data_IF_963397767410
#
_entry.id   IF_963397767410
#
_cell.length_a   1.000
_cell.length_b   1.000
_cell.length_c   1.000
_cell.angle_alpha   90.00
_cell.angle_beta   90.00
_cell.angle_gamma   90.00
#
_symmetry.space_group_name_H-M   'P 1'
#
loop_
_entity.id
_entity.type
_entity.pdbx_description
1 polymer ?
#
# COMPACT_ATOMS: atom_id res chain seq x y z
N UNK A 1 11.33 4.52 24.32
CA UNK A 1 10.26 4.54 23.77
C UNK A 1 10.77 5.09 22.26
N UNK A 2 11.21 5.82 21.90
CA UNK A 2 11.74 6.54 20.66
C UNK A 2 12.38 5.23 19.72
N UNK A 3 13.55 5.13 20.02
CA UNK A 3 13.87 4.20 19.32
C UNK A 3 13.92 2.84 18.98
N UNK A 4 12.69 2.49 19.96
CA UNK A 4 11.36 1.06 19.44
C UNK A 4 10.83 1.82 18.96
N UNK A 5 9.83 2.75 18.30
CA UNK A 5 9.68 3.02 17.31
C UNK A 5 9.92 3.39 16.02
N UNK A 6 11.42 3.42 16.27
CA UNK A 6 12.18 2.99 14.60
C UNK A 6 12.48 1.55 13.91
N UNK A 7 12.18 1.14 15.09
CA UNK A 7 12.13 -0.70 14.54
C UNK A 7 11.21 -1.46 14.06
N UNK A 8 9.89 -0.07 14.01
CA UNK A 8 8.55 -0.49 13.50
C UNK A 8 8.76 -1.46 11.74
N UNK A 9 7.58 -1.79 11.62
CA UNK A 9 8.07 -2.38 10.33
C UNK A 9 8.17 -1.46 9.45
N UNK A 10 6.57 -0.61 9.16
CA UNK A 10 6.62 0.36 8.75
C UNK A 10 7.90 1.61 8.75
N UNK A 11 8.43 2.12 9.66
CA UNK A 11 9.68 3.24 10.20
C UNK A 11 10.51 2.35 9.29
N UNK A 12 11.17 0.97 9.86
CA UNK A 12 12.08 0.45 8.35
C UNK A 12 12.11 1.03 7.27
N UNK A 13 10.70 0.85 6.70
CA UNK A 13 10.18 0.86 5.12
C UNK A 13 10.44 2.38 4.66
N UNK A 14 10.24 3.25 5.99
CA UNK A 14 10.51 4.70 5.20
C UNK A 14 11.35 5.24 5.78
N UNK A 15 12.38 4.96 6.30
CA UNK A 15 13.40 5.74 6.71
C UNK A 15 14.60 6.04 5.44
N UNK A 16 14.30 5.42 4.35
CA UNK A 16 15.32 5.86 3.60
C UNK A 16 14.62 5.70 2.03
N UNK A 17 14.82 5.37 1.11
CA UNK A 17 14.25 6.36 -0.39
C UNK A 17 13.63 5.07 -0.61
N UNK A 18 12.50 5.10 -1.83
CA UNK A 18 11.43 4.52 -2.00
C UNK A 18 11.67 3.31 -2.57
N UNK A 19 12.68 3.10 -2.93
CA UNK A 19 13.58 1.69 -3.54
C UNK A 19 13.07 0.26 -3.05
N UNK A 20 13.74 0.50 -1.62
CA UNK A 20 13.83 -1.25 -0.70
C UNK A 20 12.44 -1.41 -0.52
N UNK A 21 11.72 -0.49 -0.09
CA UNK A 21 10.10 -0.44 -0.24
C UNK A 21 9.80 -1.20 -1.50
N UNK A 22 10.06 -0.89 -3.04
CA UNK A 22 9.14 -1.54 -3.73
C UNK A 22 9.70 -2.64 -3.67
N UNK A 23 11.12 -2.82 -4.05
CA UNK A 23 11.72 -4.29 -4.21
C UNK A 23 10.95 -5.11 -2.91
N UNK A 24 10.95 -4.64 -1.59
CA UNK A 24 10.20 -5.99 -0.51
C UNK A 24 8.44 -5.86 -0.60
N UNK A 25 8.08 -5.15 -1.38
CA UNK A 25 6.49 -5.08 -1.61
C UNK A 25 6.46 -6.32 -2.39
N UNK A 26 7.54 -5.81 -4.09
CA UNK A 26 6.87 -7.47 -5.07
C UNK A 26 7.40 -8.45 -4.47
N UNK A 27 8.25 -8.50 -3.54
CA UNK A 27 9.49 -9.90 -3.25
C UNK A 27 8.27 -10.10 -1.85
N UNK A 28 7.10 -10.15 -1.23
CA UNK A 28 6.21 -10.09 -0.56
C UNK A 28 5.33 -10.75 -1.21
N UNK A 29 4.76 -10.40 -2.28
CA UNK A 29 4.31 -10.67 -3.59
C UNK A 29 4.10 -11.80 -4.12
N UNK A 30 5.10 -12.24 -4.49
CA UNK A 30 6.30 -13.21 -5.00
C UNK A 30 5.91 -14.64 -3.65
N UNK A 31 6.45 -14.12 -2.70
CA UNK A 31 6.33 -15.17 -1.48
C UNK A 31 5.29 -15.58 -1.24
N UNK A 32 3.96 -15.10 -1.47
CA UNK A 32 2.87 -15.14 -0.86
C UNK A 32 2.15 -15.79 -2.29
N UNK A 33 2.66 -16.13 -3.52
CA UNK A 33 1.84 -16.02 -4.83
C UNK A 33 0.53 -15.54 -4.69
N UNK A 34 0.75 -13.61 -4.08
CA UNK A 34 -0.71 -12.99 -4.10
C UNK A 34 -1.36 -12.51 -5.15
N UNK A 35 -2.71 -12.87 -5.38
CA UNK A 35 -3.41 -12.44 -6.80
C UNK A 35 -3.91 -11.35 -6.56
N UNK A 36 -3.37 -10.20 -5.77
CA UNK A 36 -3.72 -8.67 -5.76
C UNK A 36 -3.07 -7.83 -4.85
N UNK A 37 -2.89 -6.86 -4.74
CA UNK A 37 -2.11 -6.26 -3.80
C UNK A 37 -3.15 -4.85 -3.51
N UNK A 38 -3.31 -4.63 -2.00
CA UNK A 38 -4.49 -3.39 -1.39
C UNK A 38 -3.34 -2.24 -0.60
N UNK A 39 -3.07 -1.49 -1.39
CA UNK A 39 -2.48 -0.12 -0.37
C UNK A 39 -3.36 0.72 -0.09
N UNK A 40 -3.02 0.94 1.33
CA UNK A 40 -3.74 2.57 2.21
C UNK A 40 -2.55 3.28 2.05
N UNK A 41 -3.49 4.23 1.26
CA UNK A 41 -2.10 5.67 1.35
C UNK A 41 -2.86 6.98 2.41
N UNK A 42 -2.16 7.44 3.69
CA UNK A 42 -2.75 8.09 4.26
C UNK A 42 -2.12 9.51 3.75
N UNK A 43 -3.14 10.81 3.89
CA UNK A 43 -3.32 11.94 3.30
C UNK A 43 -2.09 12.51 3.84
N UNK A 44 -1.82 12.71 4.80
CA UNK A 44 -0.51 13.04 5.83
C UNK A 44 0.75 12.68 5.59
N UNK A 45 0.63 11.38 5.10
CA UNK A 45 2.16 11.08 4.45
C UNK A 45 2.81 11.88 3.17
N UNK A 46 3.30 12.38 3.50
CA UNK A 46 4.18 13.38 1.72
C UNK A 46 5.26 12.54 1.35
N UNK A 47 5.83 11.63 2.29
CA UNK A 47 6.96 11.25 1.82
C UNK A 47 6.58 10.20 0.54
N UNK A 48 5.34 9.70 0.52
CA UNK A 48 5.27 8.36 -0.28
C UNK A 48 4.09 8.95 -1.13
N UNK A 49 4.05 10.31 -1.39
CA UNK A 49 2.89 11.04 -2.41
C UNK A 49 2.76 10.38 -3.98
N UNK A 50 3.56 9.71 -4.66
CA UNK A 50 3.71 9.57 -5.78
C UNK A 50 4.42 8.06 -5.79
N UNK A 51 4.66 7.36 -4.65
CA UNK A 51 4.98 5.72 -4.70
C UNK A 51 4.21 4.57 -4.96
N UNK A 52 2.88 5.22 -4.57
CA UNK A 52 1.79 4.13 -4.89
C UNK A 52 1.85 3.91 -6.39
N UNK A 53 1.38 4.38 -7.37
CA UNK A 53 1.78 4.60 -8.40
C UNK A 53 3.19 3.55 -9.21
N UNK A 54 4.44 4.46 -8.42
CA UNK A 54 5.13 3.36 -9.01
C UNK A 54 5.28 2.10 -8.67
N UNK A 55 4.86 1.39 -7.36
CA UNK A 55 4.40 0.36 -6.96
C UNK A 55 3.36 -0.55 -7.84
N UNK A 56 2.65 0.20 -8.29
CA UNK A 56 1.50 -0.35 -9.43
C UNK A 56 2.41 -1.18 -10.34
N UNK A 57 3.26 -0.05 -10.98
CA UNK A 57 3.59 -0.57 -12.26
C UNK A 57 4.56 -1.52 -11.97
N UNK A 58 5.08 -1.34 -10.73
CA UNK A 58 6.15 -2.22 -10.12
C UNK A 58 5.41 -3.72 -10.02
N UNK A 59 4.53 -3.98 -9.30
CA UNK A 59 3.57 -5.10 -9.39
C UNK A 59 3.16 -5.77 -10.48
N UNK A 60 2.45 -5.29 -11.65
CA UNK A 60 2.20 -5.00 -12.83
C UNK A 60 2.85 -5.80 -13.89
N UNK A 61 4.50 -5.43 -14.00
CA UNK A 61 5.51 -5.81 -14.65
C UNK A 61 6.04 -7.04 -14.08
N UNK A 62 6.78 -6.87 -12.28
CA UNK A 62 7.50 -7.92 -12.04
C UNK A 62 6.36 -9.09 -11.60
N UNK A 63 4.84 -9.21 -11.42
CA UNK A 63 4.42 -10.33 -10.98
C UNK A 63 2.96 -10.30 -11.31
N UNK A 64 2.79 -9.51 -12.49
CA UNK A 64 1.32 -9.36 -13.64
C UNK A 64 0.34 -9.36 -12.70
N UNK A 65 -0.20 -8.31 -11.51
CA UNK A 65 -0.71 -8.52 -10.51
C UNK A 65 -1.72 -6.83 -9.74
N UNK A 66 -3.40 -6.49 -10.41
CA UNK A 66 -3.36 -5.25 -9.70
C UNK A 66 -3.20 -4.87 -8.77
N UNK A 67 -3.50 -3.58 -8.40
CA UNK A 67 -3.32 -2.59 -7.39
C UNK A 67 -4.39 -2.10 -6.57
N UNK A 68 -5.24 -1.95 -5.94
CA UNK A 68 -6.01 -1.81 -5.00
C UNK A 68 -5.57 -0.35 -4.31
N UNK A 69 -5.38 1.14 -4.51
CA UNK A 69 -5.10 2.34 -4.11
C UNK A 69 -6.59 2.82 -3.17
N UNK A 70 -6.25 2.86 -1.65
CA UNK A 70 -7.26 3.44 -0.74
C UNK A 70 -6.81 4.45 -0.27
N UNK A 71 -7.20 5.94 -0.92
CA UNK A 71 -6.94 6.92 0.31
C UNK A 71 -7.42 7.16 1.72
N UNK A 72 -6.79 7.32 2.89
CA UNK A 72 -7.29 7.38 3.80
C UNK A 72 -6.70 8.35 4.77
N UNK A 73 -7.61 8.44 5.97
CA UNK A 73 -7.06 9.11 7.24
C UNK A 73 -7.60 8.81 8.32
N UNK A 74 -6.79 8.49 9.38
CA UNK A 74 -7.01 7.65 10.72
C UNK A 74 -7.42 8.54 12.12
N UNK A 75 -7.43 10.29 11.43
CA UNK A 75 -8.15 10.58 12.64
C UNK A 75 -8.94 11.18 11.74
N UNK A 76 -9.33 11.21 10.40
CA UNK A 76 -10.79 12.25 9.63
C UNK A 76 -11.27 11.24 9.31
N UNK A 77 -12.49 10.95 9.84
CA UNK A 77 -13.06 9.79 8.88
C UNK A 77 -14.33 10.58 7.70
N UNK A 78 -14.53 11.84 7.87
CA UNK A 78 -15.02 12.96 6.64
C UNK A 78 -14.08 12.36 5.59
N UNK A 79 -13.01 12.13 5.62
CA UNK A 79 -11.69 11.62 4.61
C UNK A 79 -12.12 10.38 3.27
N UNK A 80 -12.52 9.58 4.53
CA UNK A 80 -12.84 7.81 4.29
C UNK A 80 -13.55 7.35 4.76
N UNK A 81 -15.19 6.90 4.52
CA UNK A 81 -15.68 5.83 5.51
C UNK A 81 -15.47 4.55 5.44
N UNK A 82 -15.89 4.21 6.56
CA UNK A 82 -15.65 2.28 6.38
C UNK A 82 -16.50 1.54 4.91
N UNK A 83 -17.79 2.21 5.00
CA UNK A 83 -18.91 1.67 4.32
C UNK A 83 -17.66 2.03 2.57
N UNK A 84 -17.27 3.13 2.42
CA UNK A 84 -16.18 3.65 1.10
C UNK A 84 -15.35 2.43 1.02
N UNK A 85 -14.35 1.77 1.98
CA UNK A 85 -13.51 1.11 2.57
C UNK A 85 -14.08 -0.21 1.55
N UNK A 86 -15.43 -0.81 2.26
CA UNK A 86 -15.42 -2.15 2.18
C UNK A 86 -16.47 -1.83 0.54
N UNK A 87 -16.93 -0.82 -0.14
CA UNK A 87 -17.54 -1.13 -1.60
C UNK A 87 -16.66 -0.90 -2.28
N UNK A 88 -15.02 -0.17 -2.12
CA UNK A 88 -14.25 -0.63 -3.01
C UNK A 88 -12.87 -1.59 -2.70
N UNK A 89 -13.05 -2.79 -2.00
CA UNK A 89 -12.81 -3.91 -1.71
C UNK A 89 -13.84 -4.72 -2.77
N UNK A 90 -15.17 -4.58 -2.22
CA UNK A 90 -16.02 -5.30 -2.99
C UNK A 90 -15.87 -5.41 -4.49
N UNK A 91 -15.81 -3.67 -4.85
CA UNK A 91 -15.90 -3.60 -6.73
C UNK A 91 -14.51 -4.07 -7.05
N UNK A 92 -13.70 -4.25 -6.33
CA UNK A 92 -12.01 -4.99 -6.41
C UNK A 92 -12.09 -6.17 -6.57
N UNK A 93 -12.61 -6.83 -5.70
CA UNK A 93 -12.26 -7.90 -5.84
C UNK A 93 -13.42 -8.92 -7.07
N UNK A 94 -14.27 -8.09 -7.67
CA UNK A 94 -14.91 -8.71 -8.81
C UNK A 94 -14.35 -8.64 -9.82
N UNK A 95 -13.56 -7.60 -10.08
CA UNK A 95 -12.21 -7.96 -11.21
C UNK A 95 -11.34 -9.12 -11.21
N UNK A 96 -10.98 -9.56 -10.09
CA UNK A 96 -10.59 -10.50 -10.03
C UNK A 96 -10.97 -12.06 -10.51
N UNK A 97 -12.10 -12.09 -10.44
CA UNK A 97 -13.02 -13.00 -10.34
C UNK A 97 -13.25 -13.50 -11.95
#
# INVERSE_FOLDING_TARGET
MAVKTMEAPMVKQSAEFYYSFIDECVQLAKDFSADCYVFTSHIGCKQFGSVPQILREALRDEVGIPMLLIDLDVGDKRMTSEKIVKDKIKLFAQTLL
#
